data_IF_904667602119
#
_entry.id   IF_904667602119
#
_cell.length_a   1.000
_cell.length_b   1.000
_cell.length_c   1.000
_cell.angle_alpha   90.00
_cell.angle_beta   90.00
_cell.angle_gamma   90.00
#
_symmetry.space_group_name_H-M   'P 1'
#
loop_
_entity.id
_entity.type
_entity.pdbx_description
1 polymer ?
#
# COMPACT_ATOMS: atom_id res chain seq x y z
N UNK A 1 -47.16 29.52 -23.18
CA UNK A 1 -45.58 29.28 -23.35
C UNK A 1 -44.72 29.04 -21.70
N UNK A 2 -45.04 29.39 -20.83
CA UNK A 2 -44.98 29.21 -19.62
C UNK A 2 -44.71 27.82 -19.32
N UNK A 3 -45.02 26.61 -19.87
CA UNK A 3 -44.89 25.00 -19.33
C UNK A 3 -43.88 24.71 -20.37
N UNK A 4 -43.20 25.32 -21.47
CA UNK A 4 -41.99 24.72 -22.11
C UNK A 4 -40.81 25.33 -21.44
N UNK A 5 -41.06 26.49 -20.74
CA UNK A 5 -40.14 27.05 -19.75
C UNK A 5 -39.88 26.16 -18.88
N UNK A 6 -40.67 25.88 -18.40
CA UNK A 6 -40.19 24.83 -17.02
C UNK A 6 -39.53 23.64 -17.43
N UNK A 7 -40.22 23.00 -18.35
CA UNK A 7 -39.87 21.49 -18.73
C UNK A 7 -38.03 21.62 -19.17
N UNK A 8 -38.00 22.69 -19.87
CA UNK A 8 -36.74 23.22 -20.23
C UNK A 8 -35.73 23.41 -19.01
N UNK A 9 -36.10 23.94 -18.20
CA UNK A 9 -34.80 24.20 -16.86
C UNK A 9 -35.04 22.96 -16.21
N UNK A 10 -36.00 21.91 -15.92
CA UNK A 10 -36.32 20.82 -15.56
C UNK A 10 -35.28 19.71 -15.96
N UNK A 11 -34.83 20.01 -17.38
CA UNK A 11 -34.29 18.86 -18.39
C UNK A 11 -32.37 19.33 -18.03
N UNK A 12 -32.76 20.88 -17.93
CA UNK A 12 -31.16 21.43 -17.54
C UNK A 12 -30.48 20.87 -16.07
N UNK A 13 -31.22 21.01 -14.86
CA UNK A 13 -30.93 20.23 -14.00
C UNK A 13 -30.50 18.77 -14.01
N UNK A 14 -31.42 18.02 -14.18
CA UNK A 14 -30.99 16.59 -14.59
C UNK A 14 -29.95 16.02 -15.57
N UNK A 15 -29.09 17.11 -16.53
CA UNK A 15 -28.19 16.85 -17.28
C UNK A 15 -27.39 17.51 -16.76
N UNK A 16 -26.97 18.27 -15.62
CA UNK A 16 -26.31 19.32 -15.02
C UNK A 16 -25.51 18.62 -13.93
N UNK A 17 -25.71 16.76 -12.83
CA UNK A 17 -25.38 16.26 -12.46
C UNK A 17 -23.73 15.96 -13.22
N UNK A 18 -22.91 16.51 -13.95
CA UNK A 18 -21.75 16.05 -14.01
C UNK A 18 -20.82 15.66 -12.96
N UNK A 19 -20.39 14.61 -12.94
CA UNK A 19 -19.58 13.92 -11.60
C UNK A 19 -18.01 14.79 -11.76
N UNK A 20 -18.41 15.57 -10.56
CA UNK A 20 -17.12 16.30 -9.99
C UNK A 20 -15.91 15.18 -9.66
N UNK A 21 -14.76 14.92 -10.36
CA UNK A 21 -14.07 14.04 -9.87
C UNK A 21 -13.32 15.41 -9.39
N UNK A 22 -13.32 14.61 -7.74
CA UNK A 22 -12.43 15.54 -7.21
C UNK A 22 -11.21 15.20 -6.94
N UNK A 23 -10.80 15.55 -7.42
CA UNK A 23 -8.79 15.79 -7.24
C UNK A 23 -8.74 16.17 -5.84
N UNK A 24 -8.56 15.77 -4.93
CA UNK A 24 -7.53 15.30 -3.71
C UNK A 24 -6.25 15.64 -3.92
N UNK A 25 -6.30 17.34 -3.80
CA UNK A 25 -4.70 17.80 -3.67
C UNK A 25 -3.79 17.16 -2.63
N UNK A 26 -3.21 15.85 -2.67
CA UNK A 26 -2.39 15.66 -1.91
C UNK A 26 -1.38 16.48 -1.69
N UNK A 27 -1.04 16.58 -0.41
CA UNK A 27 0.48 17.23 0.03
C UNK A 27 1.49 15.92 -0.28
N UNK A 28 1.88 15.74 -1.04
CA UNK A 28 3.39 14.76 -1.76
C UNK A 28 4.74 15.81 -2.02
N UNK A 29 5.76 15.33 -0.93
CA UNK A 29 6.70 16.13 -1.01
C UNK A 29 7.64 16.12 -2.59
N UNK A 30 8.26 16.99 -2.73
CA UNK A 30 9.15 17.21 -4.07
C UNK A 30 9.62 16.26 -4.71
N UNK A 31 10.72 15.46 -3.84
CA UNK A 31 10.98 14.55 -4.04
C UNK A 31 10.98 13.32 -3.15
N UNK A 32 10.25 12.68 -2.93
CA UNK A 32 9.87 11.56 -2.50
C UNK A 32 10.41 10.26 -2.18
N UNK A 33 10.81 10.06 -1.39
CA UNK A 33 11.87 8.68 -0.90
C UNK A 33 11.33 7.92 0.23
N UNK A 34 10.75 6.54 -0.76
CA UNK A 34 10.62 5.54 -0.17
C UNK A 34 11.30 4.17 0.19
N UNK A 35 11.03 3.28 1.31
CA UNK A 35 11.26 2.51 1.53
C UNK A 35 10.76 0.57 2.04
N UNK A 36 10.78 -0.08 1.54
CA UNK A 36 10.31 -1.38 1.27
C UNK A 36 10.71 -2.22 2.15
N UNK A 37 9.35 -2.82 2.73
CA UNK A 37 9.24 -3.42 3.85
C UNK A 37 8.46 -4.55 3.62
N UNK A 38 9.34 -6.25 3.73
CA UNK A 38 8.49 -7.12 3.74
C UNK A 38 7.50 -7.10 5.23
N UNK A 39 6.47 -8.06 4.52
CA UNK A 39 5.46 -8.05 5.44
C UNK A 39 5.94 -9.00 7.34
N UNK A 40 6.34 -10.31 6.54
CA UNK A 40 6.96 -10.90 7.81
C UNK A 40 8.87 -11.10 7.36
N UNK A 41 9.34 -11.79 8.06
CA UNK A 41 10.85 -12.40 7.42
C UNK A 41 10.67 -13.53 7.03
N UNK A 42 9.57 -14.57 6.19
CA UNK A 42 9.30 -15.44 5.06
C UNK A 42 10.36 -15.31 3.97
N UNK A 43 10.84 -15.86 3.84
CA UNK A 43 11.87 -15.99 2.41
C UNK A 43 10.86 -15.35 1.31
N UNK A 44 9.69 -15.89 1.51
CA UNK A 44 8.89 -15.29 0.22
C UNK A 44 7.84 -14.20 0.06
N UNK A 45 8.22 -13.56 1.24
CA UNK A 45 7.89 -11.69 1.41
C UNK A 45 9.18 -10.84 1.49
N UNK A 46 10.30 -11.36 1.09
CA UNK A 46 11.45 -10.75 1.43
C UNK A 46 11.72 -10.57 -0.16
N UNK A 47 11.55 -11.84 -1.00
CA UNK A 47 11.50 -12.42 -2.40
C UNK A 47 10.47 -11.33 -3.24
N UNK A 48 9.17 -10.88 -2.91
CA UNK A 48 8.09 -9.83 -3.09
C UNK A 48 9.15 -8.64 -2.62
N UNK A 49 9.24 -8.50 -1.87
CA UNK A 49 9.88 -6.80 -1.32
C UNK A 49 11.10 -6.47 -2.22
N UNK A 50 11.99 -7.30 -2.55
CA UNK A 50 13.29 -7.06 -3.46
C UNK A 50 12.51 -7.07 -4.71
N UNK A 51 11.84 -7.63 -5.42
CA UNK A 51 11.02 -7.13 -6.33
C UNK A 51 10.49 -5.98 -6.91
N UNK A 52 9.80 -5.57 -5.40
CA UNK A 52 8.84 -4.45 -5.40
C UNK A 52 9.89 -3.12 -5.56
N UNK A 53 11.07 -3.73 -4.43
CA UNK A 53 12.24 -2.43 -4.96
C UNK A 53 12.97 -2.45 -5.68
N UNK A 54 13.08 -3.49 -6.95
CA UNK A 54 13.53 -3.16 -8.54
C UNK A 54 12.72 -2.36 -9.10
N UNK A 55 11.62 -2.53 -9.01
CA UNK A 55 10.32 -2.06 -9.40
C UNK A 55 10.32 -0.49 -9.67
N UNK A 56 10.31 -0.35 -8.23
CA UNK A 56 10.53 1.26 -7.80
C UNK A 56 11.39 1.93 -8.54
N UNK A 57 12.74 1.30 -8.32
CA UNK A 57 14.35 1.37 -8.68
C UNK A 57 13.87 2.33 -10.03
N UNK A 58 13.67 0.95 -11.04
CA UNK A 58 13.16 0.98 -12.58
C UNK A 58 12.18 2.03 -12.54
N UNK A 59 10.99 2.68 -11.95
CA UNK A 59 10.67 3.81 -12.12
C UNK A 59 11.34 5.38 -11.76
N UNK A 60 12.03 5.20 -11.02
CA UNK A 60 13.59 6.44 -11.02
C UNK A 60 12.87 7.15 -9.59
N UNK A 61 12.44 6.26 -8.43
CA UNK A 61 11.95 6.78 -7.26
C UNK A 61 13.12 6.02 -6.41
N UNK A 62 13.23 7.13 -5.53
CA UNK A 62 14.54 7.17 -4.87
C UNK A 62 14.04 6.13 -3.07
N UNK A 63 14.41 4.94 -3.60
CA UNK A 63 14.69 3.88 -2.42
C UNK A 63 15.75 3.83 -1.77
N UNK A 64 15.42 4.38 0.20
CA UNK A 64 16.45 4.25 0.59
C UNK A 64 16.54 2.82 1.31
N UNK A 65 17.51 2.43 2.39
CA UNK A 65 17.80 1.22 2.74
C UNK A 65 16.33 0.87 4.09
N UNK A 66 16.36 -0.60 4.39
CA UNK A 66 15.70 -1.27 4.70
C UNK A 66 15.78 -0.75 6.44
N UNK A 67 14.89 -0.79 7.08
CA UNK A 67 15.12 -0.04 8.56
C UNK A 67 15.44 -1.66 9.35
N UNK A 68 16.10 -2.29 10.29
CA UNK A 68 16.77 -3.16 11.11
C UNK A 68 15.39 -3.69 11.27
N UNK A 69 14.79 -4.64 10.77
CA UNK A 69 13.30 -5.65 11.99
C UNK A 69 13.74 -5.96 12.87
N UNK A 70 12.75 -5.64 13.66
CA UNK A 70 12.71 -6.14 15.48
C UNK A 70 12.30 -7.17 14.97
N UNK A 71 13.31 -8.19 15.43
CA UNK A 71 12.73 -9.94 15.46
C UNK A 71 12.26 -9.85 16.49
N UNK A 72 10.95 -10.53 17.33
CA UNK A 72 10.36 -10.67 18.46
C UNK A 72 10.16 -12.13 18.52
N UNK A 73 10.70 -12.99 18.73
CA UNK A 73 11.08 -14.30 19.23
C UNK A 73 9.92 -14.64 20.64
N UNK A 74 8.85 -14.43 20.15
CA UNK A 74 7.86 -15.09 20.93
C UNK A 74 7.66 -16.30 21.08
N UNK A 75 8.10 -17.10 22.10
CA UNK A 75 8.01 -18.36 22.35
C UNK A 75 6.39 -18.69 22.81
N UNK A 76 5.58 -18.92 22.54
CA UNK A 76 4.07 -18.51 22.37
C UNK A 76 3.42 -19.45 21.32
N UNK A 77 2.83 -19.86 21.25
CA UNK A 77 1.57 -20.64 20.95
C UNK A 77 0.45 -19.95 20.25
N UNK A 78 1.18 -18.97 19.14
CA UNK A 78 0.17 -17.78 18.62
C UNK A 78 0.02 -18.34 16.90
N UNK A 79 -1.61 -18.77 16.95
CA UNK A 79 -2.04 -19.28 15.92
C UNK A 79 -1.98 -17.73 15.17
N UNK A 80 -1.24 -17.63 13.91
CA UNK A 80 -2.06 -16.28 12.98
C UNK A 80 -2.86 -16.23 12.26
N UNK A 81 -3.97 -15.62 12.76
CA UNK A 81 -5.10 -15.09 12.66
C UNK A 81 -4.69 -14.18 11.31
N UNK A 82 -4.37 -13.97 10.21
CA UNK A 82 -5.02 -12.86 9.11
C UNK A 82 -4.49 -11.58 9.21
N UNK A 83 -4.04 -11.30 8.61
CA UNK A 83 -3.39 -9.74 8.23
C UNK A 83 -4.57 -9.17 8.23
N UNK A 84 -5.08 -8.16 9.02
CA UNK A 84 -6.05 -6.95 8.71
C UNK A 84 -5.67 -5.96 7.88
N UNK A 85 -5.78 -6.13 6.69
CA UNK A 85 -5.28 -4.76 5.67
C UNK A 85 -5.60 -3.21 5.76
N UNK A 86 -7.00 -3.23 7.23
CA UNK A 86 -7.56 -2.20 7.50
C UNK A 86 -7.09 -1.45 8.82
N UNK A 87 -5.80 -2.65 9.54
CA UNK A 87 -5.37 -1.96 10.39
C UNK A 87 -3.82 -2.12 10.59
N UNK A 88 -3.55 -2.63 9.66
CA UNK A 88 -2.13 -3.59 9.69
C UNK A 88 -1.36 -3.89 10.54
N UNK A 89 -2.06 -4.57 11.72
CA UNK A 89 -1.52 -5.39 12.67
C UNK A 89 -1.99 -6.91 12.42
N UNK A 90 -1.00 -7.58 12.88
CA UNK A 90 -0.96 -9.00 12.66
C UNK A 90 -1.70 -9.06 14.32
N UNK A 91 -2.95 -9.63 13.67
CA UNK A 91 -3.73 -10.15 14.63
C UNK A 91 -3.16 -11.17 16.07
N UNK A 92 -2.92 -11.21 16.97
CA UNK A 92 -2.50 -12.59 17.98
C UNK A 92 -4.14 -12.57 18.38
N UNK A 93 -4.50 -13.91 18.27
CA UNK A 93 -5.09 -14.75 18.93
C UNK A 93 -4.48 -16.01 19.85
N UNK A 94 -4.92 -15.73 21.03
CA UNK A 94 -4.65 -17.00 21.98
C UNK A 94 -5.15 -18.02 22.00
N UNK A 95 -4.72 -19.02 21.02
CA UNK A 95 -5.58 -19.99 20.54
C UNK A 95 -4.93 -21.48 21.46
N UNK A 96 -5.12 -21.86 22.56
CA UNK A 96 -4.74 -23.14 23.12
C UNK A 96 -4.50 -24.41 21.93
N UNK A 97 -3.44 -24.60 22.08
CA UNK A 97 -2.71 -26.01 21.91
C UNK A 97 -2.57 -26.78 20.41
N UNK A 98 -1.61 -26.11 19.45
CA UNK A 98 -1.36 -27.25 18.33
C UNK A 98 0.33 -27.02 18.55
N UNK A 99 1.22 -28.47 18.35
CA UNK A 99 2.48 -28.20 18.27
C UNK A 99 2.73 -27.12 17.08
N UNK A 100 4.02 -26.33 17.89
CA UNK A 100 4.86 -25.57 16.89
C UNK A 100 5.55 -25.56 16.00
N UNK A 101 5.38 -24.73 15.01
CA UNK A 101 6.68 -23.90 14.36
C UNK A 101 6.87 -22.63 14.79
N UNK A 102 7.87 -22.45 14.51
CA UNK A 102 8.69 -21.08 15.44
C UNK A 102 8.91 -20.02 14.03
N UNK A 103 7.10 -19.21 14.01
CA UNK A 103 7.25 -18.55 13.20
C UNK A 103 7.99 -16.77 13.68
N UNK A 104 8.98 -16.80 13.24
CA UNK A 104 9.73 -15.08 13.49
C UNK A 104 8.72 -13.92 12.77
N UNK A 105 8.16 -13.95 13.91
CA UNK A 105 7.34 -12.69 13.83
C UNK A 105 7.98 -10.97 13.69
N UNK A 106 8.14 -10.16 12.53
CA UNK A 106 8.19 -8.83 12.74
C UNK A 106 7.69 -8.15 13.75
N UNK A 107 8.16 -8.00 15.30
CA UNK A 107 7.32 -6.85 15.80
C UNK A 107 6.81 -5.65 15.37
N UNK A 108 5.67 -5.37 15.95
CA UNK A 108 5.10 -4.39 15.53
C UNK A 108 5.15 -3.69 14.73
N UNK A 109 4.86 -3.73 12.82
CA UNK A 109 5.28 -3.27 12.16
C UNK A 109 5.37 -1.46 11.73
N UNK A 110 4.30 -1.07 12.32
CA UNK A 110 3.87 -0.13 13.06
C UNK A 110 5.40 0.80 13.93
N UNK A 111 5.57 -0.32 14.50
CA UNK A 111 7.42 0.59 15.16
C UNK A 111 8.13 0.57 14.43
N UNK A 112 8.66 -0.05 12.93
CA UNK A 112 9.77 -0.29 12.08
C UNK A 112 9.30 1.19 11.53
N UNK A 113 8.00 1.55 11.08
CA UNK A 113 7.54 2.85 10.58
C UNK A 113 8.37 4.18 11.04
N UNK A 114 8.28 3.98 12.46
CA UNK A 114 9.20 4.72 12.93
C UNK A 114 10.68 5.54 12.64
N UNK A 115 11.08 4.17 12.37
CA UNK A 115 12.50 3.75 12.63
C UNK A 115 12.89 4.49 10.82
N UNK A 116 12.31 4.48 9.94
CA UNK A 116 12.69 4.86 8.68
C UNK A 116 12.62 6.85 8.58
N UNK A 117 13.57 6.84 7.81
CA UNK A 117 13.23 8.22 7.34
C UNK A 117 12.56 8.44 5.99
N UNK A 118 12.05 7.53 5.21
CA UNK A 118 11.34 7.77 4.12
C UNK A 118 10.05 8.31 4.23
N UNK A 119 9.56 9.37 3.81
CA UNK A 119 8.21 9.56 2.95
C UNK A 119 7.10 8.69 3.07
N UNK A 120 7.19 7.42 1.93
CA UNK A 120 5.98 6.60 1.92
C UNK A 120 7.05 4.77 2.50
N UNK A 121 6.16 4.07 3.15
CA UNK A 121 6.21 2.74 3.47
C UNK A 121 5.92 1.79 2.39
N UNK A 122 6.15 0.81 1.35
CA UNK A 122 5.65 -0.38 0.95
C UNK A 122 6.00 -1.71 1.83
N UNK A 123 4.93 -2.11 2.37
CA UNK A 123 4.74 -3.47 3.23
C UNK A 123 4.34 -4.40 1.91
N UNK A 124 5.20 -4.97 1.31
CA UNK A 124 5.37 -6.29 0.44
C UNK A 124 4.95 -7.95 1.15
N UNK A 125 3.91 -8.59 0.55
CA UNK A 125 3.49 -9.63 0.98
C UNK A 125 3.06 -10.80 0.07
N UNK A 126 3.53 -11.83 -0.09
CA UNK A 126 3.14 -13.07 -0.47
C UNK A 126 1.59 -13.54 -0.65
N UNK A 127 1.03 -13.75 -1.95
CA UNK A 127 1.38 -13.84 -2.87
C UNK A 127 1.87 -12.82 -3.84
N UNK A 128 1.10 -11.20 -3.60
CA UNK A 128 1.53 -10.28 -4.21
C UNK A 128 0.47 -8.91 -3.78
N UNK A 129 0.67 -9.38 -2.26
CA UNK A 129 -0.25 -8.33 -1.98
C UNK A 129 0.70 -6.72 -1.65
N UNK A 130 0.63 -5.90 -1.98
CA UNK A 130 1.00 -4.11 -1.42
C UNK A 130 -0.05 -3.12 -0.72
N UNK A 131 0.94 -3.00 0.58
CA UNK A 131 0.02 -1.89 0.93
C UNK A 131 1.42 -1.17 0.85
N UNK A 132 0.66 0.49 1.08
CA UNK A 132 1.64 1.50 0.80
C UNK A 132 1.01 2.92 2.04
N UNK A 133 2.00 3.27 2.83
CA UNK A 133 1.70 4.37 4.12
C UNK A 133 2.55 5.60 3.69
N UNK A 134 2.10 6.04 4.05
CA UNK A 134 1.95 7.69 4.34
C UNK A 134 2.56 7.97 5.54
N UNK A 135 4.03 8.28 6.07
CA UNK A 135 5.39 7.28 7.29
C UNK A 135 4.75 9.04 8.19
N UNK A 136 4.67 10.27 8.19
CA UNK A 136 4.20 11.25 8.94
C UNK A 136 3.01 11.19 9.29
N UNK A 137 1.99 10.52 9.02
CA UNK A 137 0.39 10.40 8.91
C UNK A 137 -0.24 8.92 9.29
N UNK A 138 0.50 7.95 9.19
CA UNK A 138 0.26 6.24 9.56
C UNK A 138 -0.91 6.26 8.16
N UNK A 139 -1.28 7.24 7.39
CA UNK A 139 -2.34 6.87 6.51
C UNK A 139 -2.17 5.87 5.18
N UNK A 140 -3.19 4.70 5.20
CA UNK A 140 -2.76 3.84 4.13
C UNK A 140 -3.28 4.40 2.68
N UNK A 141 -2.21 4.56 1.85
CA UNK A 141 -2.73 5.40 0.56
C UNK A 141 -2.98 4.16 -0.40
N UNK A 142 -2.78 2.73 -0.18
CA UNK A 142 -3.30 1.77 -1.34
C UNK A 142 -3.30 0.52 -0.23
N UNK A 143 -4.23 -0.40 -0.59
CA UNK A 143 -3.62 -1.90 0.36
C UNK A 143 -4.65 -2.50 -0.41
N UNK A 144 -4.03 -3.39 -1.42
CA UNK A 144 -4.60 -4.64 -2.29
C UNK A 144 -3.35 -5.26 -3.12
N UNK A 145 -4.47 -6.38 -3.38
CA UNK A 145 -3.53 -7.53 -4.67
C UNK A 145 -2.71 -6.71 -5.93
N UNK A 146 -1.78 -6.56 -5.64
CA UNK A 146 -0.99 -6.45 -7.24
C UNK A 146 -1.39 -7.26 -8.17
N UNK A 147 -1.84 -7.15 -9.36
CA UNK A 147 -2.83 -8.24 -10.07
C UNK A 147 -1.89 -9.03 -11.02
N UNK A 148 -0.96 -9.98 -10.35
CA UNK A 148 0.00 -10.82 -11.54
C UNK A 148 -0.68 -11.73 -12.84
N UNK A 149 -1.45 -10.92 -13.50
CA UNK A 149 -1.60 -11.59 -14.59
C UNK A 149 -0.01 -12.47 -15.36
N UNK A 150 -0.62 -13.26 -16.00
CA UNK A 150 0.79 -14.22 -16.11
C UNK A 150 1.82 -14.12 -17.38
N UNK A 151 1.78 -12.87 -17.66
CA UNK A 151 2.96 -12.17 -18.29
C UNK A 151 3.02 -10.50 -17.96
N UNK A 152 3.46 -10.87 -16.43
CA UNK A 152 3.63 -9.70 -15.24
C UNK A 152 5.34 -9.20 -15.86
N UNK A 153 4.80 -7.66 -15.16
CA UNK A 153 5.53 -7.09 -15.23
C UNK A 153 5.00 -6.08 -13.65
N UNK A 154 5.58 -6.23 -12.70
CA UNK A 154 5.38 -5.60 -11.49
C UNK A 154 5.83 -3.84 -11.29
N UNK A 155 6.65 -4.07 -12.37
CA UNK A 155 6.81 -2.26 -12.85
C UNK A 155 5.60 -1.51 -13.43
N UNK A 156 4.96 -2.24 -14.11
CA UNK A 156 3.85 -1.28 -14.39
C UNK A 156 2.49 -1.38 -14.01
N UNK A 157 2.19 -2.12 -12.81
CA UNK A 157 1.01 -2.21 -11.88
C UNK A 157 1.82 -1.20 -11.08
N UNK A 158 3.02 -0.97 -10.32
CA UNK A 158 3.45 -0.08 -9.37
C UNK A 158 3.68 1.35 -9.82
N UNK A 159 3.71 1.35 -11.31
CA UNK A 159 4.24 2.79 -11.98
C UNK A 159 2.37 3.26 -12.11
N UNK A 160 1.43 2.78 -12.05
CA UNK A 160 0.26 2.66 -12.18
C UNK A 160 -0.53 3.80 -10.79
N UNK A 161 0.08 2.51 -9.64
CA UNK A 161 -0.15 3.14 -8.58
C UNK A 161 0.60 4.43 -7.93
N UNK A 162 2.11 4.26 -8.22
CA UNK A 162 2.44 5.58 -8.00
C UNK A 162 1.78 7.49 -9.01
N UNK A 163 1.59 7.27 -10.18
CA UNK A 163 0.98 7.98 -11.04
C UNK A 163 -0.40 8.27 -9.98
N UNK A 164 -1.25 7.78 -9.55
CA UNK A 164 -2.52 7.77 -9.26
C UNK A 164 -2.56 8.19 -7.34
N UNK A 165 -1.30 8.08 -7.08
CA UNK A 165 -1.04 8.35 -6.10
C UNK A 165 -0.14 9.72 -5.89
N UNK A 166 0.09 10.43 -7.09
CA UNK A 166 0.64 11.61 -7.41
C UNK A 166 1.94 11.70 -6.85
N UNK A 167 2.96 10.59 -6.75
CA UNK A 167 4.36 10.00 -6.04
C UNK A 167 4.92 10.27 -7.64
N UNK A 168 4.68 10.05 -8.82
CA UNK A 168 5.41 10.37 -9.76
C UNK A 168 4.77 10.91 -11.08
N UNK A 169 5.34 11.74 -11.77
CA UNK A 169 4.27 12.24 -12.89
C UNK A 169 3.77 11.52 -13.81
N UNK A 170 2.68 11.93 -14.04
CA UNK A 170 1.77 11.27 -15.26
C UNK A 170 2.08 12.08 -16.40
N UNK A 171 3.79 10.96 -17.15
CA UNK A 171 4.04 11.21 -17.91
C UNK A 171 3.14 10.57 -19.34
N UNK A 172 2.25 10.88 -19.62
CA UNK A 172 1.30 10.53 -20.57
C UNK A 172 2.25 10.52 -21.78
N UNK A 173 2.99 9.17 -22.73
CA UNK A 173 3.25 9.34 -23.87
C UNK A 173 2.00 9.81 -24.89
#
# INVERSE_FOLDING_TARGET
>A
MIKKFLLFIFAVLLFGCATTRFIVLRDVPKNPVVTVIPATMDKKDLEVADEVTQALINNRVKVIERPAMITQTTKANIKQTGWNPDTGVLGAVTGSGVKGESVSQIGDIVEVYSKTTADYIFVAQYPNRLKIVKRDSNEILFSDIIHSDTNFNIGTDIREILVNLGIIPDIKK
#
